data_IF_431611964287
#
_entry.id   IF_431611964287
#
_cell.length_a   1.000
_cell.length_b   1.000
_cell.length_c   1.000
_cell.angle_alpha   90.00
_cell.angle_beta   90.00
_cell.angle_gamma   90.00
#
_symmetry.space_group_name_H-M   'P 1'
#
loop_
_entity.id
_entity.type
_entity.pdbx_description
1 polymer ?
#
# COMPACT_ATOMS: atom_id res chain seq x y z
N UNK A 1 23.60 -3.31 -4.52
CA UNK A 1 22.65 -3.55 -5.48
C UNK A 1 21.33 -3.33 -6.12
N UNK A 2 20.33 -3.58 -5.13
CA UNK A 2 19.33 -3.28 -5.07
C UNK A 2 19.18 -1.27 -5.43
N UNK A 3 19.19 -0.66 -4.65
CA UNK A 3 19.05 0.51 -4.58
C UNK A 3 19.75 1.49 -5.56
N UNK A 4 21.26 0.99 -6.28
CA UNK A 4 21.30 1.62 -7.59
C UNK A 4 20.89 0.93 -8.58
N UNK A 5 19.89 0.12 -8.87
CA UNK A 5 19.32 -0.26 -9.58
C UNK A 5 18.06 0.52 -10.07
N UNK A 6 17.19 -0.06 -8.67
CA UNK A 6 16.08 1.26 -8.62
C UNK A 6 16.06 2.17 -8.68
N UNK A 7 16.84 3.01 -8.40
CA UNK A 7 17.09 4.41 -8.93
C UNK A 7 17.14 4.77 -9.88
N UNK A 8 18.42 4.35 -10.72
CA UNK A 8 18.68 4.01 -12.13
C UNK A 8 17.52 3.82 -12.99
N UNK A 9 15.90 3.04 -12.59
CA UNK A 9 15.39 2.87 -13.61
C UNK A 9 14.57 4.03 -13.08
N UNK A 10 14.09 4.32 -11.79
CA UNK A 10 13.70 5.71 -11.59
C UNK A 10 14.08 6.57 -12.48
N UNK A 11 15.21 7.25 -12.63
CA UNK A 11 15.36 8.42 -13.44
C UNK A 11 15.32 8.39 -14.38
N UNK A 12 15.24 6.90 -15.21
CA UNK A 12 15.04 6.51 -16.62
C UNK A 12 13.66 6.91 -16.61
N UNK A 13 12.85 6.46 -16.51
CA UNK A 13 11.18 6.77 -16.23
C UNK A 13 10.77 8.08 -16.28
N UNK A 14 11.56 8.94 -15.79
CA UNK A 14 11.76 10.09 -14.95
C UNK A 14 11.06 10.45 -14.25
N UNK A 15 10.46 12.36 -14.28
CA UNK A 15 9.04 12.34 -13.13
C UNK A 15 8.09 11.65 -12.88
N UNK A 16 7.39 11.82 -12.11
CA UNK A 16 6.18 11.24 -11.63
C UNK A 16 5.20 12.24 -12.02
N UNK A 17 4.04 11.46 -12.92
CA UNK A 17 3.45 11.83 -13.60
C UNK A 17 1.54 11.20 -13.37
N UNK A 18 1.86 10.88 -12.53
CA UNK A 18 1.19 9.94 -11.95
C UNK A 18 -0.40 10.62 -11.91
N UNK A 19 -1.78 9.60 -12.40
CA UNK A 19 -3.27 10.34 -11.71
C UNK A 19 -3.33 10.82 -10.07
N UNK A 20 -2.71 9.93 -9.44
CA UNK A 20 -3.16 9.74 -7.81
C UNK A 20 -1.72 11.40 -7.48
N UNK A 21 -0.66 11.41 -7.79
CA UNK A 21 -0.15 12.71 -7.68
C UNK A 21 -0.69 13.93 -8.13
N UNK A 22 -1.38 13.82 -9.12
CA UNK A 22 -2.09 15.46 -9.68
C UNK A 22 -3.12 15.18 -9.14
N UNK A 23 -3.91 14.35 -8.45
CA UNK A 23 -5.34 14.18 -7.98
C UNK A 23 -5.37 14.45 -6.04
N UNK A 24 -4.43 13.95 -5.47
CA UNK A 24 -4.71 13.96 -4.21
C UNK A 24 -3.36 13.96 -3.30
N UNK A 25 -2.20 13.67 -3.67
CA UNK A 25 -0.76 13.66 -3.35
C UNK A 25 -0.37 15.21 -3.16
N UNK A 26 -0.59 15.78 -3.89
CA UNK A 26 0.33 17.33 -3.85
C UNK A 26 -0.80 18.38 -3.02
N UNK A 27 -2.19 17.51 -3.15
CA UNK A 27 -3.44 18.45 -2.79
C UNK A 27 -3.69 18.39 -0.78
N UNK A 28 -3.54 17.25 -0.95
CA UNK A 28 -4.54 16.73 1.14
C UNK A 28 -3.01 17.22 2.01
N UNK A 29 -1.61 17.02 1.90
CA UNK A 29 -0.79 17.32 2.73
C UNK A 29 -0.46 18.70 2.61
N UNK A 30 -1.05 19.44 1.51
CA UNK A 30 -0.72 21.07 1.57
C UNK A 30 -2.32 21.20 2.42
N UNK A 31 -3.54 21.01 1.79
CA UNK A 31 -4.74 21.53 2.98
C UNK A 31 -4.34 21.51 4.42
N UNK A 32 -3.66 19.94 4.66
CA UNK A 32 -3.95 19.78 5.90
C UNK A 32 -3.04 20.37 6.54
N UNK A 33 -1.42 20.96 5.79
CA UNK A 33 -0.82 21.68 6.74
C UNK A 33 -1.00 23.58 6.62
N UNK A 34 -2.05 23.37 5.49
CA UNK A 34 -2.68 25.25 5.72
C UNK A 34 -4.00 25.43 6.52
N UNK A 35 -4.10 24.06 7.12
CA UNK A 35 -5.79 24.25 7.60
C UNK A 35 -6.80 24.57 6.93
N UNK A 36 -6.48 23.94 5.29
CA UNK A 36 -8.05 23.78 4.77
C UNK A 36 -8.75 22.75 4.34
N UNK A 37 -8.15 21.84 5.15
CA UNK A 37 -8.67 20.45 4.82
C UNK A 37 -10.51 20.11 5.09
N UNK A 38 -11.08 20.94 6.29
CA UNK A 38 -12.36 20.81 6.10
C UNK A 38 -13.03 21.30 5.71
N UNK A 39 -12.75 22.86 4.92
CA UNK A 39 -13.13 24.13 4.16
C UNK A 39 -13.39 23.89 2.87
N UNK A 40 -12.77 23.17 1.97
CA UNK A 40 -13.10 22.65 0.55
C UNK A 40 -13.53 21.36 0.20
N UNK A 41 -14.93 21.74 -0.49
CA UNK A 41 -15.51 20.27 -0.55
C UNK A 41 -14.88 19.37 -1.21
N UNK A 42 -14.61 18.59 -1.03
CA UNK A 42 -14.24 16.72 -1.37
C UNK A 42 -13.09 17.20 -3.03
N UNK A 43 -12.38 17.82 -3.04
CA UNK A 43 -11.49 18.39 -4.34
C UNK A 43 -10.83 17.56 -4.96
N UNK A 44 -10.37 16.54 -4.47
CA UNK A 44 -9.83 15.24 -4.67
C UNK A 44 -10.47 13.79 -4.55
N UNK A 45 -12.36 14.01 -4.99
CA UNK A 45 -13.22 12.95 -4.97
C UNK A 45 -12.88 12.34 -3.30
N UNK A 46 -13.28 11.27 -3.43
CA UNK A 46 -13.19 10.29 -2.53
C UNK A 46 -11.77 10.26 -1.44
N UNK A 47 -10.90 10.25 -2.60
CA UNK A 47 -9.33 10.65 -2.38
C UNK A 47 -8.94 11.82 -0.96
N UNK A 48 -9.55 12.68 -0.96
CA UNK A 48 -9.94 14.14 -0.07
C UNK A 48 -9.66 13.58 1.37
N UNK A 49 -10.07 12.44 1.86
CA UNK A 49 -10.59 12.05 2.90
C UNK A 49 -9.82 11.00 3.73
N UNK A 50 -8.86 10.62 2.65
CA UNK A 50 -7.57 9.67 3.17
C UNK A 50 -6.31 10.30 3.68
N UNK A 51 -5.78 9.52 4.50
CA UNK A 51 -4.61 10.17 5.94
C UNK A 51 -3.91 10.87 4.87
N UNK A 52 -3.53 12.10 5.23
CA UNK A 52 -2.24 12.48 4.34
C UNK A 52 -0.88 12.71 5.26
N UNK A 53 -0.75 11.32 6.13
CA UNK A 53 0.59 11.47 7.04
C UNK A 53 1.60 11.12 6.38
N UNK A 54 1.45 10.58 5.24
CA UNK A 54 2.52 9.82 4.31
C UNK A 54 2.69 11.03 3.02
N UNK A 55 1.87 11.60 2.79
CA UNK A 55 1.86 12.46 1.74
C UNK A 55 2.38 13.68 2.29
N UNK A 56 2.30 13.83 3.64
CA UNK A 56 3.36 14.91 4.33
C UNK A 56 5.00 15.27 4.02
N UNK A 57 5.19 14.25 4.44
CA UNK A 57 6.47 13.45 4.38
C UNK A 57 7.31 13.54 2.79
N UNK A 58 6.26 13.28 1.83
CA UNK A 58 6.78 13.10 0.13
C UNK A 58 6.42 14.51 -0.31
N UNK A 59 5.42 15.39 0.39
CA UNK A 59 5.48 16.72 0.08
C UNK A 59 6.91 17.62 0.12
N UNK A 60 7.06 17.34 1.52
CA UNK A 60 8.44 17.88 1.87
C UNK A 60 9.81 17.37 1.17
N UNK A 61 9.69 16.19 0.89
CA UNK A 61 10.87 15.76 -0.02
C UNK A 61 10.57 16.20 -1.39
N UNK A 62 9.03 16.56 -1.66
CA UNK A 62 9.05 17.23 -3.28
C UNK A 62 9.75 18.85 -3.41
N UNK A 63 9.17 19.28 -1.87
CA UNK A 63 9.16 20.89 -1.76
C UNK A 63 11.16 21.24 -2.09
N UNK A 64 11.94 20.25 -1.09
CA UNK A 64 13.10 20.30 -1.06
C UNK A 64 13.80 20.06 -2.21
N UNK A 65 13.62 18.68 -2.96
CA UNK A 65 14.14 18.53 -4.27
C UNK A 65 13.74 18.76 -5.77
N UNK A 66 12.94 19.53 -5.50
CA UNK A 66 12.01 20.38 -6.78
C UNK A 66 13.01 20.50 -8.13
N UNK A 67 14.45 21.49 -7.83
CA UNK A 67 15.29 21.54 -8.56
C UNK A 67 16.28 20.36 -8.99
N UNK A 68 16.19 19.21 -8.55
CA UNK A 68 17.09 17.39 -8.65
C UNK A 68 15.80 16.54 -8.75
N UNK A 69 15.19 16.37 -9.97
CA UNK A 69 14.32 15.47 -9.99
C UNK A 69 14.46 13.69 -10.40
N UNK A 70 15.88 14.26 -10.46
CA UNK A 70 16.84 13.02 -10.78
C UNK A 70 17.09 12.29 -8.69
N UNK A 71 17.03 13.36 -8.26
CA UNK A 71 17.31 12.62 -6.68
C UNK A 71 16.25 12.66 -6.03
N UNK A 72 15.25 13.23 -5.90
CA UNK A 72 13.39 12.73 -5.89
C UNK A 72 13.33 11.46 -6.39
N UNK A 73 13.68 11.34 -7.93
CA UNK A 73 12.81 9.95 -8.21
C UNK A 73 13.64 8.54 -7.49
N UNK A 74 15.07 8.96 -7.33
CA UNK A 74 16.12 7.83 -6.64
C UNK A 74 15.44 7.84 -5.13
N UNK A 75 15.17 8.78 -4.16
CA UNK A 75 14.78 8.68 -3.02
C UNK A 75 13.30 7.90 -3.13
N UNK A 76 12.13 8.59 -3.73
CA UNK A 76 11.44 7.64 -4.23
C UNK A 76 11.15 6.24 -4.48
N UNK A 77 12.27 6.21 -5.11
CA UNK A 77 12.66 4.51 -5.41
C UNK A 77 13.15 3.61 -4.39
N UNK A 78 13.85 4.43 -3.04
CA UNK A 78 14.51 3.41 -2.21
C UNK A 78 13.30 2.41 -1.61
N UNK A 79 11.98 2.56 -1.38
CA UNK A 79 10.97 1.97 -1.02
C UNK A 79 11.38 0.85 -1.72
N UNK A 80 11.45 0.54 -2.82
CA UNK A 80 10.92 -0.40 -3.65
C UNK A 80 12.16 -1.43 -3.52
N UNK A 81 13.58 -0.50 -3.32
CA UNK A 81 15.05 -1.38 -3.26
C UNK A 81 15.01 -2.43 -1.64
N UNK A 82 13.97 -1.19 -0.37
CA UNK A 82 14.30 -2.10 0.71
C UNK A 82 13.35 -3.42 0.33
N UNK A 83 12.12 -3.24 0.11
CA UNK A 83 11.28 -4.09 -0.45
C UNK A 83 11.69 -5.14 -1.10
N UNK A 84 12.54 -5.32 -1.98
CA UNK A 84 13.73 -6.76 -2.55
C UNK A 84 14.58 -6.83 -1.98
N UNK A 85 14.77 -6.14 -1.34
CA UNK A 85 16.29 -6.38 0.13
C UNK A 85 15.28 -7.28 1.57
N UNK A 86 14.30 -7.37 1.76
CA UNK A 86 13.42 -7.84 2.53
C UNK A 86 13.01 -9.04 2.16
N UNK A 87 12.22 -9.19 0.80
CA UNK A 87 12.21 -10.14 0.00
C UNK A 87 12.79 -11.40 -0.19
N UNK A 88 14.10 -10.22 -0.47
CA UNK A 88 15.51 -11.87 -0.61
C UNK A 88 15.85 -12.29 0.31
N UNK A 89 15.66 -11.53 1.75
CA UNK A 89 16.23 -12.11 2.42
C UNK A 89 14.62 -13.15 3.13
N UNK A 90 13.79 -13.08 2.78
CA UNK A 90 12.35 -14.18 3.15
C UNK A 90 12.98 -15.47 2.10
N UNK A 91 13.38 -15.39 1.13
CA UNK A 91 13.63 -16.28 0.20
C UNK A 91 14.46 -17.25 0.43
N UNK A 92 15.69 -15.99 0.76
CA UNK A 92 16.72 -16.89 1.21
C UNK A 92 16.75 -17.96 2.04
N UNK A 93 15.28 -17.45 3.50
CA UNK A 93 15.14 -18.25 4.87
C UNK A 93 14.41 -19.58 4.45
N UNK A 94 13.54 -19.22 2.87
CA UNK A 94 13.03 -20.21 2.51
C UNK A 94 13.81 -21.64 1.97
N UNK A 95 14.91 -21.24 1.72
CA UNK A 95 15.82 -22.22 1.22
C UNK A 95 15.87 -21.85 -0.29
N UNK A 96 15.61 -20.74 -0.97
CA UNK A 96 15.89 -20.82 -2.48
C UNK A 96 17.53 -20.58 -2.63
N UNK A 97 17.84 -21.09 -3.24
CA UNK A 97 20.01 -20.55 -4.09
C UNK A 97 19.87 -18.97 -4.53
N UNK A 98 20.80 -18.59 -4.11
CA UNK A 98 20.98 -16.99 -4.45
C UNK A 98 20.34 -16.41 -6.26
N UNK A 99 20.95 -17.18 -6.62
CA UNK A 99 20.28 -17.18 -7.90
C UNK A 99 18.93 -17.00 -8.08
N UNK A 100 18.31 -18.22 -7.80
CA UNK A 100 17.19 -18.41 -7.59
C UNK A 100 16.06 -17.16 -6.98
N UNK A 101 16.42 -16.96 -6.03
CA UNK A 101 16.24 -15.77 -5.02
C UNK A 101 16.15 -14.13 -5.31
N UNK A 102 17.35 -14.21 -5.92
CA UNK A 102 17.89 -12.87 -6.85
C UNK A 102 16.74 -12.92 -8.10
N UNK A 103 16.50 -13.84 -8.85
CA UNK A 103 15.25 -13.72 -10.21
C UNK A 103 14.10 -13.54 -9.33
N UNK A 104 13.42 -14.19 -8.66
CA UNK A 104 12.30 -14.40 -8.23
C UNK A 104 12.19 -13.02 -7.65
N UNK A 105 12.87 -12.19 -6.74
CA UNK A 105 12.66 -10.83 -6.20
C UNK A 105 12.84 -9.94 -7.52
N UNK A 106 13.45 -10.07 -8.50
CA UNK A 106 13.25 -9.40 -9.57
C UNK A 106 12.28 -9.77 -10.43
N UNK A 107 11.51 -10.71 -10.85
CA UNK A 107 10.50 -11.05 -11.42
C UNK A 107 9.55 -10.40 -10.58
N UNK A 108 9.03 -10.16 -9.39
CA UNK A 108 7.89 -9.45 -8.70
C UNK A 108 7.91 -8.22 -8.59
N UNK A 109 9.07 -7.37 -8.18
CA UNK A 109 9.25 -6.18 -8.25
C UNK A 109 9.03 -5.36 -9.89
N UNK A 110 9.55 -5.84 -11.04
CA UNK A 110 9.04 -5.92 -12.05
C UNK A 110 7.85 -6.12 -12.78
N UNK A 111 6.71 -6.98 -11.88
CA UNK A 111 5.48 -6.93 -12.05
C UNK A 111 4.64 -5.98 -12.24
N UNK A 112 3.55 -5.90 -12.80
CA UNK A 112 2.64 -4.63 -13.06
C UNK A 112 1.80 -3.60 -11.92
N UNK A 113 1.90 -4.85 -11.20
CA UNK A 113 1.62 -3.80 -9.38
C UNK A 113 2.97 -3.06 -9.08
N UNK A 114 3.94 -3.56 -9.34
CA UNK A 114 5.45 -3.00 -8.85
C UNK A 114 6.06 -2.01 -9.71
N UNK A 115 6.85 -2.13 -10.54
CA UNK A 115 7.07 -1.40 -11.93
C UNK A 115 6.72 0.12 -12.24
N UNK A 116 4.79 0.11 -12.34
CA UNK A 116 4.34 1.52 -12.55
C UNK A 116 4.54 2.25 -11.41
N UNK A 117 4.30 1.89 -10.29
CA UNK A 117 5.24 2.48 -8.99
C UNK A 117 6.16 3.20 -8.61
N UNK A 118 7.27 2.39 -9.63
CA UNK A 118 8.50 2.68 -8.94
C UNK A 118 8.90 4.79 -8.95
N UNK A 119 9.15 4.90 -7.95
CA UNK A 119 9.51 6.56 -8.29
C UNK A 119 8.45 7.49 -8.41
N UNK A 120 7.12 7.31 -7.69
CA UNK A 120 5.87 7.54 -7.86
C UNK A 120 5.73 8.09 -6.46
N UNK A 121 4.64 8.92 -6.36
CA UNK A 121 4.25 8.93 -4.88
C UNK A 121 2.85 8.11 -4.57
N UNK A 122 2.89 6.90 -5.56
CA UNK A 122 1.97 6.27 -5.01
C UNK A 122 2.41 5.21 -3.92
N UNK A 123 0.89 5.18 -2.89
CA UNK A 123 1.51 4.64 -1.36
C UNK A 123 2.08 3.35 -1.23
N UNK A 124 2.51 2.87 -2.54
CA UNK A 124 2.29 1.13 -2.22
C UNK A 124 3.71 0.65 -1.35
N UNK A 125 4.57 1.63 -1.87
CA UNK A 125 6.31 0.59 -1.70
C UNK A 125 6.69 0.61 -0.31
N UNK A 126 6.14 1.67 0.33
CA UNK A 126 6.49 1.63 2.51
C UNK A 126 5.58 1.19 3.02
N UNK A 127 4.26 0.89 2.63
CA UNK A 127 2.94 -0.09 3.58
C UNK A 127 4.07 -1.81 2.92
N UNK A 128 4.24 -1.81 2.06
CA UNK A 128 5.07 -3.33 1.28
C UNK A 128 6.01 -3.65 1.73
N UNK A 129 7.08 -2.51 2.46
CA UNK A 129 8.23 -2.99 3.12
C UNK A 129 7.73 -3.58 4.10
N UNK A 130 6.61 -2.77 5.51
CA UNK A 130 6.23 -3.65 6.68
C UNK A 130 5.69 -4.69 6.69
N UNK A 131 4.78 -4.98 5.80
CA UNK A 131 4.14 -6.20 5.71
C UNK A 131 5.49 -7.20 5.51
N UNK A 132 6.20 -6.88 4.87
CA UNK A 132 7.59 -7.88 3.92
C UNK A 132 8.08 -8.11 5.68
N UNK A 133 8.46 -6.66 6.10
CA UNK A 133 9.44 -6.93 7.60
C UNK A 133 8.50 -7.55 8.68
N UNK A 134 7.15 -7.77 8.52
CA UNK A 134 6.01 -8.22 9.09
C UNK A 134 6.62 -9.96 8.96
N UNK A 135 6.04 -10.06 8.03
CA UNK A 135 6.55 -11.89 7.49
C UNK A 135 7.63 -12.24 7.46
N UNK A 136 8.62 -11.65 8.08
CA UNK A 136 9.90 -11.69 8.09
C UNK A 136 10.24 -12.02 9.66
N UNK A 137 9.71 -11.39 10.26
CA UNK A 137 9.47 -11.62 11.70
C UNK A 137 8.06 -12.06 12.60
N UNK A 138 7.50 -12.70 11.78
CA UNK A 138 6.18 -13.28 12.38
C UNK A 138 6.26 -14.29 13.13
N UNK A 139 7.35 -15.34 12.87
CA UNK A 139 7.96 -16.39 13.67
C UNK A 139 8.45 -15.76 15.00
N UNK A 140 9.67 -15.25 14.56
CA UNK A 140 10.38 -14.40 15.81
C UNK A 140 9.64 -13.47 16.93
N UNK A 141 8.74 -12.97 16.47
CA UNK A 141 7.95 -12.30 16.98
C UNK A 141 6.95 -11.35 16.66
N UNK A 142 5.84 -12.11 16.87
CA UNK A 142 4.53 -11.71 16.45
C UNK A 142 3.99 -10.62 16.71
N UNK A 143 3.74 -10.20 17.63
CA UNK A 143 3.99 -8.87 18.34
C UNK A 143 4.35 -7.45 17.54
N UNK A 144 5.93 -8.32 17.07
CA UNK A 144 6.47 -7.19 16.19
C UNK A 144 5.77 -7.15 15.13
N UNK A 145 5.82 -8.19 14.28
CA UNK A 145 5.16 -8.51 12.93
C UNK A 145 3.53 -7.76 12.77
N UNK A 146 3.09 -7.61 13.72
CA UNK A 146 1.53 -6.74 13.99
C UNK A 146 1.70 -5.41 13.78
N UNK A 147 3.03 -5.09 14.47
CA UNK A 147 2.83 -3.43 14.68
C UNK A 147 3.58 -3.30 13.63
N UNK A 148 4.44 -3.98 12.73
CA UNK A 148 4.83 -3.77 10.92
C UNK A 148 2.96 -3.76 10.14
N UNK A 149 1.85 -4.56 10.51
CA UNK A 149 1.37 -5.09 9.46
C UNK A 149 -0.02 -3.79 10.18
N UNK A 150 0.37 -3.56 11.58
CA UNK A 150 -0.89 -2.33 11.74
C UNK A 150 -0.39 -1.02 11.06
N UNK A 151 0.89 -0.52 11.46
CA UNK A 151 1.30 0.70 10.68
C UNK A 151 0.80 0.72 8.99
N UNK A 152 1.40 -0.65 8.76
CA UNK A 152 1.21 -0.64 7.26
C UNK A 152 -0.56 -0.31 7.08
N UNK A 153 -1.53 -0.64 7.53
CA UNK A 153 -2.85 -0.38 7.55
C UNK A 153 -3.27 0.71 7.86
N UNK A 154 -2.32 1.44 8.89
CA UNK A 154 -2.60 2.92 9.48
C UNK A 154 -2.13 3.81 8.00
N UNK A 155 -1.19 3.51 7.50
CA UNK A 155 -0.70 4.45 6.11
C UNK A 155 -1.40 4.09 5.26
N UNK A 156 -2.21 2.86 4.74
CA UNK A 156 -2.89 2.55 3.67
C UNK A 156 -4.12 1.35 4.10
N UNK A 157 -5.11 1.86 4.53
CA UNK A 157 -6.20 0.94 4.44
C UNK A 157 -6.41 -0.53 3.88
N UNK A 158 -5.87 -0.65 2.41
CA UNK A 158 -5.84 -1.43 1.37
C UNK A 158 -4.85 -2.84 2.03
N UNK A 159 -3.98 -2.24 3.12
CA UNK A 159 -2.78 -3.50 3.42
C UNK A 159 -3.59 -4.02 4.37
N UNK A 160 -4.62 -3.80 4.72
CA UNK A 160 -5.40 -4.21 6.03
C UNK A 160 -5.61 -6.06 5.22
N UNK A 161 -5.73 -6.51 4.25
CA UNK A 161 -5.54 -7.62 3.40
C UNK A 161 -4.57 -8.69 3.71
N UNK A 162 -3.16 -8.20 4.24
CA UNK A 162 -2.19 -9.37 5.01
C UNK A 162 -2.41 -9.54 5.79
N UNK A 163 -3.63 -8.88 6.84
CA UNK A 163 -3.69 -9.51 8.35
C UNK A 163 -3.85 -10.95 8.71
N UNK A 164 -4.72 -11.40 7.60
CA UNK A 164 -5.56 -12.98 7.22
C UNK A 164 -3.86 -13.66 6.69
N UNK A 165 -3.18 -13.26 6.38
CA UNK A 165 -1.74 -13.62 5.95
C UNK A 165 -1.00 -14.35 7.06
N UNK A 166 -0.71 -13.19 7.75
CA UNK A 166 0.22 -13.54 8.74
C UNK A 166 -0.34 -14.49 9.48
N UNK A 167 -1.49 -14.35 9.60
CA UNK A 167 -2.32 -15.16 11.19
C UNK A 167 -2.18 -16.83 10.28
N UNK A 168 -2.11 -17.11 9.22
CA UNK A 168 -2.19 -18.35 8.31
C UNK A 168 -1.19 -18.95 8.56
N UNK A 169 0.44 -17.80 8.78
CA UNK A 169 1.89 -18.52 8.38
C UNK A 169 1.91 -18.47 10.01
N UNK A 170 1.21 -18.03 11.14
CA UNK A 170 1.19 -18.94 12.49
C UNK A 170 0.53 -20.03 12.62
N UNK A 171 -0.71 -20.00 12.26
CA UNK A 171 -1.13 -21.71 11.95
C UNK A 171 -0.77 -22.25 11.37
N UNK A 172 -0.08 -22.08 9.94
CA UNK A 172 0.71 -23.17 9.64
C UNK A 172 2.00 -24.04 10.38
N UNK A 173 2.93 -22.81 10.85
CA UNK A 173 3.76 -23.24 12.12
C UNK A 173 3.08 -23.82 12.91
N UNK A 174 1.96 -24.08 13.50
CA UNK A 174 1.52 -25.06 14.88
C UNK A 174 1.19 -23.89 16.43
N UNK A 175 1.57 -22.17 15.44
CA UNK A 175 2.07 -21.02 16.78
C UNK A 175 0.75 -20.25 16.42
N UNK A 176 -0.69 -21.24 17.14
CA UNK A 176 -2.06 -20.24 17.16
C UNK A 176 -1.83 -19.88 18.09
N UNK A 177 -1.16 -20.11 19.51
CA UNK A 177 -1.20 -19.17 20.90
C UNK A 177 -0.44 -18.44 20.36
N UNK A 178 0.05 -17.84 19.33
CA UNK A 178 0.79 -16.47 19.42
C UNK A 178 -0.66 -15.17 18.42
N UNK A 179 -1.56 -15.86 18.18
CA UNK A 179 -2.09 -15.46 17.62
C UNK A 179 -3.08 -14.05 18.19
N UNK A 180 -3.06 -13.54 19.17
CA UNK A 180 -3.30 -12.78 20.38
C UNK A 180 -2.09 -11.66 20.57
N UNK A 181 -0.96 -12.30 20.68
CA UNK A 181 0.23 -11.23 20.44
C UNK A 181 0.20 -10.61 18.87
N UNK A 182 -0.37 -11.17 17.95
CA UNK A 182 0.20 -10.40 16.40
C UNK A 182 -1.19 -9.40 16.48
N UNK A 183 -2.69 -10.10 17.11
CA UNK A 183 -3.43 -9.14 16.73
C UNK A 183 -3.42 -7.27 17.71
N UNK A 184 -2.85 -7.48 18.76
CA UNK A 184 -2.68 -6.47 19.99
C UNK A 184 -1.16 -5.81 19.16
N UNK A 185 -0.57 -6.30 18.02
CA UNK A 185 0.61 -5.90 17.75
C UNK A 185 0.06 -5.11 16.30
N UNK A 186 -1.13 -5.78 15.55
CA UNK A 186 -1.24 -5.37 14.48
C UNK A 186 -2.28 -3.63 15.31
N UNK A 187 -3.59 -4.18 16.48
CA UNK A 187 -4.15 -2.94 17.02
C UNK A 187 -2.95 -1.53 17.17
N UNK A 188 -1.82 -2.14 17.87
CA UNK A 188 -0.97 -1.22 18.32
C UNK A 188 -0.49 0.33 17.64
N UNK A 189 -0.30 -0.92 15.87
CA UNK A 189 0.80 -0.20 15.39
C UNK A 189 -0.67 0.50 14.11
N UNK A 190 -1.70 0.15 14.57
CA UNK A 190 -2.68 0.96 13.78
C UNK A 190 -3.35 1.96 14.32
N UNK A 191 -3.62 1.73 15.71
CA UNK A 191 -4.03 3.08 16.44
C UNK A 191 -2.77 4.27 16.73
N UNK A 192 -1.64 3.92 16.92
CA UNK A 192 -0.48 4.93 16.85
C UNK A 192 -0.53 5.61 15.63
N UNK A 193 -0.66 5.56 14.25
CA UNK A 193 -0.57 5.57 12.84
C UNK A 193 -1.67 5.92 12.42
N UNK A 194 -2.72 5.14 11.58
CA UNK A 194 -3.71 5.65 11.50
C UNK A 194 -4.94 6.07 12.90
N UNK A 195 -5.11 5.74 13.76
CA UNK A 195 -6.15 6.28 14.47
C UNK A 195 -6.49 7.82 14.43
N UNK A 196 -5.59 8.55 14.70
CA UNK A 196 -5.38 9.65 15.10
C UNK A 196 -6.33 10.39 14.15
N UNK A 197 -6.03 9.66 12.65
CA UNK A 197 -6.73 10.34 11.46
C UNK A 197 -7.84 9.70 11.28
N UNK A 198 -8.25 8.41 11.78
CA UNK A 198 -9.69 8.06 12.03
C UNK A 198 -10.55 8.81 13.05
N UNK A 199 -10.44 9.56 14.45
CA UNK A 199 -10.25 10.39 14.94
C UNK A 199 -11.05 11.53 14.59
N UNK A 200 -10.19 12.00 13.31
CA UNK A 200 -10.41 13.57 12.79
C UNK A 200 -11.30 13.41 11.82
N UNK A 201 -11.50 12.15 11.09
CA UNK A 201 -12.81 12.02 9.85
C UNK A 201 -13.96 11.56 10.98
N UNK A 202 -13.90 10.72 11.92
CA UNK A 202 -14.99 10.43 12.96
C UNK A 202 -15.42 12.44 13.32
N UNK A 203 -14.79 12.79 13.85
CA UNK A 203 -15.14 14.00 14.63
C UNK A 203 -15.65 14.98 13.96
N UNK A 204 -15.48 14.99 12.53
CA UNK A 204 -16.19 15.61 11.36
C UNK A 204 -17.50 15.07 10.02
N UNK A 205 -17.84 13.78 10.32
CA UNK A 205 -18.33 12.97 9.62
C UNK A 205 -18.95 12.15 10.28
N UNK A 206 -18.69 12.20 11.29
CA UNK A 206 -19.58 10.45 12.31
C UNK A 206 -18.56 9.14 11.62
N UNK A 207 -18.09 9.06 10.51
CA UNK A 207 -17.45 7.77 10.11
C UNK A 207 -15.76 8.42 10.36
N UNK A 208 -15.05 7.05 10.99
CA UNK A 208 -13.83 6.87 11.36
C UNK A 208 -12.77 6.44 10.01
N UNK A 209 -13.41 6.00 8.85
CA UNK A 209 -13.46 5.61 7.48
C UNK A 209 -13.98 5.87 6.37
N UNK A 210 -14.40 7.40 6.92
CA UNK A 210 -15.39 7.75 5.37
C UNK A 210 -14.15 8.56 4.24
N UNK A 211 -14.73 8.20 3.13
CA UNK A 211 -16.51 7.56 3.06
C UNK A 211 -16.81 6.46 2.68
N UNK A 212 -15.41 5.59 3.33
CA UNK A 212 -16.44 3.87 3.24
C UNK A 212 -16.80 3.52 4.02
N UNK A 213 -17.18 2.13 4.33
CA UNK A 213 -18.58 1.75 5.20
C UNK A 213 -19.40 2.73 6.06
N UNK A 214 -19.92 3.55 4.68
CA UNK A 214 -21.10 4.82 5.37
C UNK A 214 -22.44 4.01 5.58
N UNK A 215 -22.59 2.54 4.81
CA UNK A 215 -23.35 1.65 5.10
C UNK A 215 -23.62 1.23 6.75
N UNK A 216 -22.44 1.05 7.38
CA UNK A 216 -22.17 0.86 8.61
C UNK A 216 -22.60 2.31 9.62
N UNK A 217 -21.95 3.56 9.03
CA UNK A 217 -21.62 4.51 10.03
C UNK A 217 -22.50 5.52 9.97
N UNK A 218 -23.47 5.41 8.72
CA UNK A 218 -23.93 6.47 8.58
C UNK A 218 -24.11 8.12 8.21
N UNK A 219 -22.89 8.40 8.03
CA UNK A 219 -22.40 10.01 7.44
C UNK A 219 -24.00 10.53 6.88
N UNK A 220 -23.89 11.67 7.09
CA UNK A 220 -25.22 12.84 6.65
C UNK A 220 -24.07 13.21 5.42
N UNK A 221 -22.74 13.08 5.32
CA UNK A 221 -22.27 13.91 4.22
C UNK A 221 -21.69 12.95 3.21
N UNK A 222 -21.83 11.13 2.85
CA UNK A 222 -22.43 10.89 1.81
C UNK A 222 -23.83 9.92 1.75
N UNK A 223 -24.08 9.55 0.63
CA UNK A 223 -25.20 8.32 0.69
C UNK A 223 -24.62 7.20 1.68
N UNK A 224 -26.03 6.74 1.98
CA UNK A 224 -25.98 5.82 3.27
C UNK A 224 -25.97 4.12 1.81
N UNK A 225 -24.69 3.83 1.62
CA UNK A 225 -24.15 3.14 0.44
C UNK A 225 -22.57 2.44 0.80
N UNK A 226 -22.43 1.71 0.22
CA UNK A 226 -20.72 0.92 0.08
C UNK A 226 -20.07 1.58 -0.91
N UNK A 227 -19.17 2.34 -0.52
CA UNK A 227 -18.35 2.91 -1.21
C UNK A 227 -17.37 2.62 -2.33
N UNK A 228 -17.76 1.55 -2.65
CA UNK A 228 -16.59 0.28 -3.35
C UNK A 228 -16.79 0.15 -4.74
N UNK A 229 -15.50 0.13 -5.94
CA UNK A 229 -16.06 0.05 -7.13
C UNK A 229 -16.73 -1.21 -7.85
N UNK A 230 -17.66 -1.77 -7.75
CA UNK A 230 -17.48 -3.30 -8.18
C UNK A 230 -16.97 -3.61 -9.46
N UNK A 231 -16.82 -2.63 -10.80
CA UNK A 231 -16.52 -3.03 -12.19
C UNK A 231 -15.74 -3.88 -11.97
N UNK A 232 -14.07 -4.18 -11.01
CA UNK A 232 -13.54 -4.86 -10.98
C UNK A 232 -13.18 -6.36 -10.06
N UNK A 233 -14.79 -6.64 -9.70
CA UNK A 233 -15.06 -7.49 -8.50
C UNK A 233 -15.35 -8.82 -9.86
N UNK A 234 -15.20 -10.19 -9.17
CA UNK A 234 -15.02 -11.39 -9.86
C UNK A 234 -16.37 -11.51 -9.95
N UNK A 235 -17.51 -11.90 -10.38
CA UNK A 235 -18.88 -12.21 -10.51
C UNK A 235 -19.52 -13.55 -9.57
N UNK A 236 -18.43 -14.66 -9.70
CA UNK A 236 -19.00 -15.41 -8.49
C UNK A 236 -17.21 -16.04 -8.27
N UNK A 237 -17.17 -17.31 -7.25
CA UNK A 237 -16.30 -17.82 -6.86
C UNK A 237 -15.04 -18.41 -8.13
N UNK A 238 -15.70 -19.00 -8.61
CA UNK A 238 -15.21 -19.82 -10.11
C UNK A 238 -14.39 -19.03 -10.93
N UNK A 239 -15.05 -17.56 -10.86
CA UNK A 239 -14.33 -16.42 -11.77
C UNK A 239 -13.48 -15.91 -10.76
N UNK A 240 -13.48 -15.93 -9.55
CA UNK A 240 -12.42 -15.47 -8.33
C UNK A 240 -11.29 -16.31 -8.33
N UNK A 241 -11.45 -17.18 -8.82
CA UNK A 241 -10.47 -18.52 -8.54
C UNK A 241 -9.34 -18.79 -9.63
N UNK A 242 -9.92 -18.02 -10.84
CA UNK A 242 -9.48 -18.41 -11.94
C UNK A 242 -8.92 -16.64 -12.74
N UNK A 243 -9.24 -15.81 -11.52
CA UNK A 243 -9.28 -14.22 -11.57
C UNK A 243 -8.11 -13.92 -12.43
N UNK A 244 -6.75 -14.25 -11.93
CA UNK A 244 -5.39 -14.62 -12.21
C UNK A 244 -4.74 -14.74 -13.78
N UNK A 245 -5.57 -15.81 -14.40
CA UNK A 245 -5.28 -16.21 -15.70
C UNK A 245 -6.25 -15.25 -16.68
N UNK A 246 -7.20 -14.29 -16.56
CA UNK A 246 -7.56 -13.71 -17.62
C UNK A 246 -6.98 -12.52 -18.20
N UNK A 247 -5.90 -12.10 -17.43
CA UNK A 247 -5.17 -11.34 -17.88
C UNK A 247 -3.62 -11.90 -17.93
N UNK A 248 -3.25 -13.23 -17.69
CA UNK A 248 -1.84 -13.92 -17.45
C UNK A 248 -1.24 -13.81 -19.00
N UNK A 249 -2.16 -14.28 -20.27
CA UNK A 249 -1.83 -13.97 -21.72
C UNK A 249 -2.50 -13.31 -22.64
N UNK A 250 -3.04 -12.48 -22.52
CA UNK A 250 -3.71 -11.07 -23.10
C UNK A 250 -4.32 -10.03 -22.36
N UNK A 251 -4.09 -8.79 -23.25
CA UNK A 251 -4.18 -7.58 -22.32
C UNK A 251 -6.12 -7.02 -22.02
N UNK A 252 -6.22 -6.95 -20.70
CA UNK A 252 -7.28 -6.89 -20.16
C UNK A 252 -7.67 -5.94 -18.89
N UNK A 253 -9.02 -5.06 -19.35
CA UNK A 253 -9.21 -4.21 -18.77
C UNK A 253 -9.93 -4.65 -17.15
N UNK A 254 -9.92 -6.32 -17.10
CA UNK A 254 -11.23 -6.68 -15.78
C UNK A 254 -10.27 -6.26 -14.92
N UNK A 255 -9.27 -5.57 -14.73
CA UNK A 255 -8.85 -5.46 -13.25
C UNK A 255 -7.82 -4.31 -13.09
N UNK A 256 -8.16 -3.21 -14.12
CA UNK A 256 -7.62 -1.95 -14.48
C UNK A 256 -8.10 -1.35 -15.56
N UNK A 257 -8.31 0.22 -15.01
CA UNK A 257 -8.77 0.99 -16.37
C UNK A 257 -8.01 0.99 -17.49
N UNK A 258 -6.63 0.95 -17.67
CA UNK A 258 -5.73 0.25 -18.56
C UNK A 258 -5.58 -1.02 -18.64
N UNK A 259 -5.02 -1.68 -19.99
CA UNK A 259 -5.42 -2.83 -20.08
C UNK A 259 -3.86 -3.78 -19.24
N UNK A 260 -3.84 -4.47 -18.91
CA UNK A 260 -3.17 -4.94 -18.36
C UNK A 260 -2.81 -6.65 -18.76
N UNK A 261 -1.52 -6.93 -19.40
CA UNK A 261 -1.42 -8.10 -19.06
C UNK A 261 0.08 -8.88 -18.81
N UNK A 262 0.12 -9.18 -17.66
CA UNK A 262 1.59 -9.91 -16.87
C UNK A 262 0.59 -11.17 -15.62
N UNK A 263 1.24 -12.17 -16.16
CA UNK A 263 0.92 -13.36 -15.11
C UNK A 263 1.49 -13.82 -13.63
N UNK A 264 2.34 -12.32 -13.64
CA UNK A 264 2.72 -12.40 -11.83
C UNK A 264 2.39 -11.39 -11.03
N UNK A 265 0.74 -10.61 -11.64
CA UNK A 265 -0.30 -10.19 -10.76
C UNK A 265 -1.41 -11.91 -10.47
N UNK A 266 -1.05 -12.22 -11.24
CA UNK A 266 -1.96 -13.54 -11.26
C UNK A 266 -1.71 -14.01 -9.53
#
# INVERSE_FOLDING_TARGET
MFAALFCALSIGFGPDASWDLRNYHLYDPNAALSGTLWRDIAPAQLQSFYAPTMDVAQLALRRALNARPWALASVLALPHALAAWLALGIARRAGLPLGVAVLAVLLGATGAAGLPTLGTAMSEAVPACLVLAGLGLVLACPFGAGVCAGVAVGLKLTFAVYAPGLAAALLAAGRWRSLPGLAAGIATGFLAVGGPWCWELWRHTGNPLFPYFNDVFGSAWAPHAAMTDTRFLPPDALHAALFPLFWAFQPSTLVAELPVRDPRLA
#
